data_IF_051363512445
#
_entry.id   IF_051363512445
#
_cell.length_a   1.000
_cell.length_b   1.000
_cell.length_c   1.000
_cell.angle_alpha   90.00
_cell.angle_beta   90.00
_cell.angle_gamma   90.00
#
_symmetry.space_group_name_H-M   'P 1'
#
loop_
_entity.id
_entity.type
_entity.pdbx_description
1 polymer ?
#
# COMPACT_ATOMS: atom_id res chain seq x y z
N UNK A 1 -0.62 20.91 -10.15
CA UNK A 1 -1.94 19.41 -9.75
C UNK A 1 -2.98 19.69 -11.10
N UNK A 2 -3.70 19.15 -11.52
CA UNK A 2 -4.87 19.21 -12.23
C UNK A 2 -5.77 18.29 -11.45
N UNK A 3 -6.44 18.70 -10.98
CA UNK A 3 -7.57 17.51 -10.39
C UNK A 3 -8.50 17.10 -11.17
N UNK A 4 -8.30 15.53 -11.48
CA UNK A 4 -9.16 15.06 -12.25
C UNK A 4 -10.46 15.17 -12.47
N UNK A 5 -11.10 14.98 -13.14
CA UNK A 5 -12.96 15.12 -13.55
C UNK A 5 -13.82 14.54 -12.07
N UNK A 6 -13.21 13.28 -11.35
CA UNK A 6 -13.89 12.27 -10.53
C UNK A 6 -13.01 13.10 -9.00
N UNK A 7 -12.37 13.73 -8.88
CA UNK A 7 -11.79 14.47 -7.38
C UNK A 7 -12.58 15.84 -7.66
N UNK A 8 -12.60 16.67 -8.89
CA UNK A 8 -13.78 18.66 -8.87
C UNK A 8 -15.23 17.61 -8.92
N UNK A 9 -15.65 16.27 -8.74
CA UNK A 9 -16.84 15.78 -8.63
C UNK A 9 -17.28 15.52 -7.08
N UNK A 10 -16.13 15.27 -6.49
CA UNK A 10 -15.94 14.69 -5.09
C UNK A 10 -16.12 16.25 -3.86
N UNK A 11 -15.44 17.08 -4.17
CA UNK A 11 -15.43 18.31 -3.84
C UNK A 11 -16.91 19.38 -3.90
N UNK A 12 -17.20 19.02 -5.40
CA UNK A 12 -18.57 19.74 -5.15
C UNK A 12 -19.98 19.18 -4.41
N UNK A 13 -19.93 17.58 -4.39
CA UNK A 13 -20.65 17.12 -3.85
C UNK A 13 -20.68 17.31 -2.07
N UNK A 14 -19.30 17.42 -1.55
CA UNK A 14 -18.39 17.65 -0.35
C UNK A 14 -19.08 19.11 0.25
N UNK A 15 -19.04 20.13 -0.84
CA UNK A 15 -19.17 21.73 -0.57
C UNK A 15 -21.05 21.42 -0.57
N UNK A 16 -21.59 20.73 -1.42
CA UNK A 16 -23.05 20.80 -1.50
C UNK A 16 -23.82 20.32 -0.27
N UNK A 17 -23.08 19.62 0.83
CA UNK A 17 -23.61 18.72 1.76
C UNK A 17 -24.80 17.50 1.52
N UNK A 18 -24.44 17.01 0.14
CA UNK A 18 -25.78 16.36 -0.42
C UNK A 18 -24.76 14.83 -0.32
N UNK A 19 -23.73 14.60 0.58
CA UNK A 19 -23.25 13.23 0.72
C UNK A 19 -24.02 12.37 1.28
N UNK A 20 -24.97 11.78 0.22
CA UNK A 20 -25.86 10.42 0.88
C UNK A 20 -24.93 9.16 1.27
N UNK A 21 -24.73 9.70 2.91
CA UNK A 21 -24.21 8.73 3.27
C UNK A 21 -24.63 7.31 3.35
N UNK A 22 -24.39 6.29 2.40
CA UNK A 22 -25.01 5.13 1.76
C UNK A 22 -24.39 4.28 3.22
N UNK A 23 -25.11 4.02 4.52
CA UNK A 23 -24.77 3.28 5.38
C UNK A 23 -24.32 1.55 4.82
N UNK A 24 -23.21 0.86 4.64
CA UNK A 24 -22.85 -0.11 3.65
C UNK A 24 -23.53 -1.15 4.54
N UNK A 25 -24.45 -1.94 3.94
CA UNK A 25 -24.89 -3.34 4.09
C UNK A 25 -24.19 -4.33 5.07
N UNK A 26 -24.46 -5.05 5.79
CA UNK A 26 -23.80 -6.11 6.76
C UNK A 26 -23.24 -6.71 5.79
N UNK A 27 -23.54 -7.27 4.47
CA UNK A 27 -22.84 -7.67 3.77
C UNK A 27 -21.70 -7.16 3.17
N UNK A 28 -22.03 -6.11 2.70
CA UNK A 28 -20.83 -5.18 2.22
C UNK A 28 -20.07 -5.06 2.90
N UNK A 29 -19.92 -4.89 4.14
CA UNK A 29 -18.91 -4.47 5.24
C UNK A 29 -17.86 -6.05 5.43
N UNK A 30 -18.97 -7.32 5.24
CA UNK A 30 -18.35 -8.94 5.30
C UNK A 30 -17.26 -8.38 4.05
N UNK A 31 -17.92 -8.59 2.87
CA UNK A 31 -16.92 -8.45 1.54
C UNK A 31 -15.86 -7.35 1.82
N UNK A 32 -15.59 -6.57 1.76
CA UNK A 32 -14.65 -5.56 2.21
C UNK A 32 -13.92 -5.62 3.59
N UNK A 33 -14.13 -6.64 4.57
CA UNK A 33 -13.79 -6.92 5.41
C UNK A 33 -12.52 -8.15 4.69
N UNK A 34 -13.63 -9.20 4.06
CA UNK A 34 -12.89 -10.44 3.40
C UNK A 34 -11.93 -10.41 2.42
N UNK A 35 -12.08 -9.11 1.52
CA UNK A 35 -11.36 -8.53 0.46
C UNK A 35 -9.83 -8.34 1.46
N UNK A 36 -10.22 -7.20 2.37
CA UNK A 36 -8.72 -6.62 2.91
C UNK A 36 -8.07 -8.35 3.59
N UNK A 37 -8.96 -8.50 4.35
CA UNK A 37 -7.73 -9.81 4.83
C UNK A 37 -7.29 -10.57 4.09
N UNK A 38 -7.71 -10.97 2.75
CA UNK A 38 -7.05 -11.64 1.42
C UNK A 38 -5.86 -10.92 1.33
N UNK A 39 -6.23 -9.69 1.08
CA UNK A 39 -4.90 -8.85 0.66
C UNK A 39 -3.68 -9.17 1.34
N UNK A 40 -4.10 -8.90 2.35
CA UNK A 40 -2.71 -8.91 3.40
C UNK A 40 -2.69 -10.51 3.57
N UNK A 41 -2.85 -11.54 3.21
CA UNK A 41 -2.00 -12.55 3.42
C UNK A 41 -0.59 -12.36 2.59
N UNK A 42 -0.08 -12.73 3.14
CA UNK A 42 1.43 -13.13 2.67
C UNK A 42 1.66 -14.80 2.04
N UNK A 43 1.02 -15.07 0.94
CA UNK A 43 0.72 -16.42 0.98
C UNK A 43 1.73 -16.95 -0.11
N UNK A 44 2.54 -16.03 -0.73
CA UNK A 44 3.86 -16.15 -2.03
C UNK A 44 5.01 -16.74 -1.14
N UNK A 45 5.55 -17.21 -1.41
CA UNK A 45 7.40 -17.37 -1.61
C UNK A 45 8.14 -17.20 -2.28
N UNK A 46 9.21 -15.91 -2.21
CA UNK A 46 9.98 -15.95 -3.96
C UNK A 46 11.55 -16.63 -2.85
N UNK A 47 12.38 -16.90 -3.70
CA UNK A 47 14.02 -16.95 -3.80
C UNK A 47 14.87 -16.02 -4.24
N UNK A 48 15.52 -15.39 -3.91
CA UNK A 48 16.08 -14.20 -4.69
C UNK A 48 17.46 -13.86 -4.43
N UNK A 49 18.32 -13.60 -5.82
CA UNK A 49 20.03 -13.63 -5.40
C UNK A 49 19.86 -12.28 -5.13
N UNK A 50 20.83 -11.82 -3.77
CA UNK A 50 21.63 -10.55 -4.20
C UNK A 50 22.82 -10.29 -4.10
N UNK A 51 22.94 -9.14 -3.93
CA UNK A 51 25.05 -8.84 -4.03
C UNK A 51 25.27 -8.86 -2.54
N UNK A 52 25.96 -9.24 -1.94
CA UNK A 52 26.40 -9.58 -0.73
C UNK A 52 26.23 -8.17 0.25
N UNK A 53 26.97 -6.98 -0.79
CA UNK A 53 26.85 -5.72 -0.34
C UNK A 53 25.35 -5.37 0.09
N UNK A 54 24.80 -5.32 -0.67
CA UNK A 54 23.08 -5.02 -0.34
C UNK A 54 22.77 -5.82 0.91
N UNK A 55 22.55 -6.62 0.57
CA UNK A 55 22.03 -7.84 2.02
C UNK A 55 22.65 -7.17 3.36
N UNK A 56 23.96 -6.76 3.48
CA UNK A 56 24.84 -6.24 4.31
C UNK A 56 24.01 -4.90 4.85
N UNK A 57 23.64 -4.04 3.40
CA UNK A 57 22.47 -3.08 4.06
C UNK A 57 21.52 -2.66 4.52
N UNK A 58 20.78 -4.12 3.98
CA UNK A 58 19.47 -4.58 4.06
C UNK A 58 19.18 -4.39 5.70
N UNK A 59 19.88 -5.53 6.49
CA UNK A 59 20.39 -6.00 7.78
C UNK A 59 20.37 -4.83 8.49
N UNK A 60 21.50 -3.78 8.17
CA UNK A 60 21.31 -2.65 8.85
C UNK A 60 20.50 -1.44 8.53
N UNK A 61 19.75 -1.56 7.59
CA UNK A 61 18.54 -0.71 7.59
C UNK A 61 17.34 -1.24 8.18
N UNK A 62 17.14 -2.71 8.53
CA UNK A 62 16.36 -3.05 8.97
C UNK A 62 16.75 -2.84 10.55
N UNK A 63 17.20 -3.43 10.97
CA UNK A 63 18.40 -2.96 12.36
C UNK A 63 17.69 -1.62 12.89
N UNK A 64 18.07 -0.35 11.77
CA UNK A 64 17.90 0.82 12.61
C UNK A 64 16.13 1.27 12.68
N UNK A 65 15.32 0.08 12.02
CA UNK A 65 14.35 0.61 12.14
C UNK A 65 13.66 -0.39 13.34
N UNK A 66 14.25 -1.65 13.87
CA UNK A 66 13.76 -2.09 14.90
C UNK A 66 12.74 -3.18 14.08
N UNK A 67 12.63 -3.15 12.99
CA UNK A 67 11.78 -4.41 11.84
C UNK A 67 12.94 -5.67 11.42
N UNK A 68 12.61 -6.93 11.35
CA UNK A 68 13.00 -7.78 10.59
C UNK A 68 13.03 -7.52 9.10
N UNK A 69 14.55 -7.63 8.91
CA UNK A 69 14.97 -7.34 7.24
C UNK A 69 13.96 -8.23 5.94
N UNK A 70 13.42 -9.11 6.16
CA UNK A 70 12.36 -9.84 5.45
C UNK A 70 10.68 -9.23 5.50
N UNK A 71 10.66 -8.18 6.94
CA UNK A 71 9.32 -6.92 6.92
C UNK A 71 9.77 -6.01 5.56
N UNK A 72 11.01 -5.04 6.01
CA UNK A 72 11.59 -4.59 4.89
C UNK A 72 11.67 -4.69 4.10
N UNK A 73 11.85 -5.80 3.29
CA UNK A 73 11.86 -6.51 2.06
C UNK A 73 10.77 -5.91 1.02
N UNK A 74 9.76 -6.78 2.08
CA UNK A 74 8.59 -6.99 1.69
C UNK A 74 7.60 -5.86 1.77
N UNK A 75 8.27 -4.78 2.71
CA UNK A 75 7.12 -3.61 2.49
C UNK A 75 7.68 -2.36 1.14
N UNK A 76 9.31 -3.02 1.07
CA UNK A 76 9.97 -1.74 -0.40
C UNK A 76 9.16 -2.57 -1.16
N UNK A 77 8.85 -3.41 -1.32
CA UNK A 77 8.24 -4.21 -2.88
C UNK A 77 6.94 -3.75 -2.54
N UNK A 78 6.19 -3.88 -1.69
CA UNK A 78 4.59 -3.37 -1.53
C UNK A 78 4.61 -2.06 -1.96
N UNK A 79 5.49 -0.64 -1.46
CA UNK A 79 5.46 0.34 -1.60
C UNK A 79 5.68 0.85 -3.17
N UNK A 80 6.87 0.08 -3.76
CA UNK A 80 7.15 0.17 -4.99
C UNK A 80 5.87 -0.39 -6.14
N UNK A 81 4.95 -1.31 -5.46
CA UNK A 81 3.67 -1.91 -6.51
C UNK A 81 2.58 -0.54 -6.15
N UNK A 82 2.64 0.04 -5.14
CA UNK A 82 1.22 1.22 -4.50
C UNK A 82 1.86 2.44 -5.50
N UNK A 83 2.95 2.83 -6.00
CA UNK A 83 3.30 3.97 -6.24
C UNK A 83 3.86 4.52 -5.13
N UNK A 84 3.97 4.54 -4.04
CA UNK A 84 4.11 5.03 -3.15
C UNK A 84 6.43 5.42 -3.01
N UNK A 85 6.93 4.54 -3.66
CA UNK A 85 8.20 4.41 -3.78
C UNK A 85 8.21 4.51 -5.16
N UNK A 86 8.99 6.26 -5.85
CA UNK A 86 9.11 6.11 -7.13
C UNK A 86 10.63 5.96 -7.41
N UNK A 87 11.31 5.26 -8.21
CA UNK A 87 12.56 4.99 -8.74
C UNK A 87 12.83 6.18 -9.50
N UNK A 88 14.31 6.77 -8.86
CA UNK A 88 14.98 8.07 -9.21
C UNK A 88 15.30 7.33 -10.34
N UNK A 89 14.91 7.35 -11.71
CA UNK A 89 15.79 6.82 -12.69
C UNK A 89 15.65 8.60 -13.08
N UNK A 90 17.47 9.10 -13.02
CA UNK A 90 17.36 10.53 -14.45
C UNK A 90 16.89 10.67 -15.35
#
# INVERSE_FOLDING_TARGET
>A
MKCDKEEKSIVDVYEKDIMVLSKPSKKEIEAIKATARKTFVKDKRITIRLYDHDYQGIQKKAMEMGIPYQTLISGIIHRYIEGDLTSKTG
#
